data_IF_715705125409
#
_entry.id   IF_715705125409
#
_cell.length_a   1.000
_cell.length_b   1.000
_cell.length_c   1.000
_cell.angle_alpha   90.00
_cell.angle_beta   90.00
_cell.angle_gamma   90.00
#
_symmetry.space_group_name_H-M   'P 1'
#
loop_
_entity.id
_entity.type
_entity.pdbx_description
1 polymer ?
#
# COMPACT_ATOMS: atom_id res chain seq x y z
N UNK A 1 -15.68 -23.14 -5.78
CA UNK A 1 -15.56 -21.62 -6.08
C UNK A 1 -13.92 -21.91 -6.84
N UNK A 2 -13.87 -21.50 -8.05
CA UNK A 2 -12.36 -22.28 -8.59
C UNK A 2 -11.47 -20.70 -7.68
N UNK A 3 -10.24 -21.62 -7.95
CA UNK A 3 -9.07 -20.73 -7.01
C UNK A 3 -8.41 -20.59 -8.07
N UNK A 4 -8.21 -18.69 -7.37
CA UNK A 4 -7.78 -17.91 -8.56
C UNK A 4 -6.43 -17.29 -8.02
N UNK A 5 -5.10 -17.44 -8.81
CA UNK A 5 -3.70 -16.73 -8.64
C UNK A 5 -3.83 -15.54 -8.48
N UNK A 6 -3.17 -14.62 -7.36
CA UNK A 6 -3.24 -13.14 -7.39
C UNK A 6 -1.32 -12.94 -6.99
N UNK A 7 -1.22 -11.83 -7.89
CA UNK A 7 0.15 -11.46 -8.37
C UNK A 7 0.00 -9.59 -7.48
N UNK A 8 1.03 -9.76 -6.75
CA UNK A 8 1.63 -8.02 -6.38
C UNK A 8 2.00 -8.17 -8.16
N UNK A 9 2.23 -6.51 -8.02
CA UNK A 9 2.45 -6.10 -10.14
C UNK A 9 3.35 -5.46 -10.05
N UNK A 10 4.42 -5.10 -10.12
CA UNK A 10 5.09 -3.90 -10.90
C UNK A 10 5.33 -3.72 -12.56
N UNK A 11 5.82 -4.45 -13.41
CA UNK A 11 6.87 -5.41 -14.11
C UNK A 11 6.41 -4.30 -15.24
N UNK A 12 5.87 -4.09 -16.53
CA UNK A 12 5.97 -3.94 -17.68
C UNK A 12 6.38 -2.06 -17.36
N UNK A 13 5.73 -1.61 -16.59
CA UNK A 13 5.05 -0.25 -16.91
C UNK A 13 6.01 0.64 -15.75
N UNK A 14 6.87 0.18 -15.19
CA UNK A 14 7.57 0.74 -13.84
C UNK A 14 6.87 1.88 -12.82
N UNK A 15 5.61 1.55 -12.86
CA UNK A 15 4.74 2.24 -11.81
C UNK A 15 5.25 2.59 -10.71
N UNK A 16 5.14 1.29 -10.12
CA UNK A 16 5.85 0.99 -8.36
C UNK A 16 7.02 1.79 -8.24
N UNK A 17 7.92 1.69 -9.51
CA UNK A 17 9.18 2.46 -9.01
C UNK A 17 9.10 3.95 -9.42
N UNK A 18 7.89 4.48 -10.25
CA UNK A 18 7.91 6.24 -9.86
C UNK A 18 7.49 5.99 -8.62
N UNK A 19 6.00 5.83 -8.26
CA UNK A 19 5.63 5.91 -7.23
C UNK A 19 6.18 5.92 -6.27
N UNK A 20 7.25 5.03 -5.52
CA UNK A 20 8.03 4.78 -4.58
C UNK A 20 8.92 5.86 -4.49
N UNK A 21 9.56 6.04 -5.92
CA UNK A 21 10.39 7.18 -5.86
C UNK A 21 9.69 8.73 -5.09
N UNK A 22 9.01 8.70 -5.84
CA UNK A 22 8.17 10.36 -5.73
C UNK A 22 7.78 9.93 -4.23
N UNK A 23 7.61 8.89 -3.80
CA UNK A 23 6.69 8.87 -2.09
C UNK A 23 8.42 9.30 -1.13
N UNK A 24 9.45 8.68 -1.67
CA UNK A 24 10.75 8.79 -0.81
C UNK A 24 10.97 10.19 -0.93
N UNK A 25 11.13 10.48 -2.31
CA UNK A 25 11.63 11.84 -2.24
C UNK A 25 10.31 13.02 -0.99
N UNK A 26 9.23 12.92 -1.37
CA UNK A 26 8.09 13.79 -0.66
C UNK A 26 8.47 13.56 0.82
N UNK A 27 8.59 12.44 1.24
CA UNK A 27 8.46 12.46 2.15
C UNK A 27 9.69 12.15 3.62
N UNK A 28 10.18 11.42 2.88
CA UNK A 28 11.60 10.89 3.55
C UNK A 28 12.70 11.98 3.33
N UNK A 29 12.70 12.72 1.94
CA UNK A 29 13.57 13.76 1.71
C UNK A 29 14.93 13.23 2.10
N UNK A 30 15.47 11.58 1.64
CA UNK A 30 16.85 11.05 1.71
C UNK A 30 16.29 10.16 1.12
N UNK A 31 17.69 9.91 -0.08
CA UNK A 31 17.63 9.01 -1.11
C UNK A 31 17.97 7.31 -0.48
N UNK A 32 18.58 7.38 0.42
CA UNK A 32 18.53 5.65 0.80
C UNK A 32 17.06 4.96 1.04
N UNK A 33 15.98 6.08 1.77
CA UNK A 33 14.61 5.38 1.29
C UNK A 33 13.69 5.04 -0.02
N UNK A 34 14.57 5.09 -0.96
CA UNK A 34 13.79 4.88 -2.27
C UNK A 34 14.43 3.58 -2.36
N UNK A 35 15.75 2.98 -2.17
CA UNK A 35 16.35 1.94 -2.41
C UNK A 35 15.93 0.93 -0.95
N UNK A 36 15.31 1.47 0.19
CA UNK A 36 14.32 0.61 0.61
C UNK A 36 13.26 0.46 0.70
N UNK A 37 11.95 0.90 0.23
CA UNK A 37 11.01 0.75 -0.25
C UNK A 37 10.92 0.18 -1.40
N UNK A 38 11.83 0.53 -2.61
CA UNK A 38 11.96 -0.31 -3.61
C UNK A 38 12.11 -1.59 -3.26
N UNK A 39 13.32 -2.25 -2.25
CA UNK A 39 13.88 -3.74 -2.07
C UNK A 39 12.22 -3.93 -1.13
N UNK A 40 11.86 -3.48 -0.35
CA UNK A 40 10.68 -3.99 0.25
C UNK A 40 9.24 -4.06 -0.92
N UNK A 41 9.09 -3.94 -1.90
CA UNK A 41 8.29 -3.93 -2.79
C UNK A 41 8.84 -4.99 -3.60
N UNK A 42 9.43 -5.33 -4.06
CA UNK A 42 10.10 -6.07 -4.47
C UNK A 42 10.07 -7.60 -3.69
N UNK A 43 10.61 -7.45 -2.77
CA UNK A 43 10.33 -8.68 -1.71
C UNK A 43 9.03 -9.14 -1.62
N UNK A 44 8.12 -8.36 -1.50
CA UNK A 44 6.31 -8.40 -1.56
C UNK A 44 5.92 -8.63 -2.77
N UNK A 45 6.36 -8.65 -3.61
CA UNK A 45 6.10 -9.34 -5.24
C UNK A 45 6.44 -10.60 -5.55
N UNK A 46 7.93 -10.68 -4.60
CA UNK A 46 8.57 -12.26 -4.85
C UNK A 46 7.90 -13.23 -3.78
N UNK A 47 7.68 -12.86 -2.96
CA UNK A 47 6.40 -13.85 -1.86
C UNK A 47 5.41 -13.79 -1.61
N UNK A 48 4.36 -12.95 -2.23
CA UNK A 48 2.82 -12.44 -2.35
C UNK A 48 2.50 -12.97 -3.37
N UNK A 49 2.94 -13.96 -3.77
CA UNK A 49 2.28 -15.02 -5.11
C UNK A 49 1.06 -15.95 -3.99
N UNK A 50 0.19 -15.57 -4.44
CA UNK A 50 -1.16 -17.10 -3.49
C UNK A 50 -2.09 -16.57 -4.55
N UNK A 51 -3.05 -17.96 -3.83
CA UNK A 51 -3.93 -18.58 -4.36
C UNK A 51 -5.46 -18.09 -3.42
N UNK A 52 -6.06 -17.25 -3.73
CA UNK A 52 -7.41 -17.08 -2.92
C UNK A 52 -8.20 -18.24 -2.84
N UNK A 53 -9.24 -18.49 -1.95
CA UNK A 53 -9.25 -17.78 -0.05
C UNK A 53 -7.92 -17.87 0.53
N UNK A 54 -6.79 -19.22 0.39
CA UNK A 54 -5.88 -19.51 0.94
C UNK A 54 -4.80 -18.38 1.42
N UNK A 55 -4.48 -17.98 0.77
CA UNK A 55 -3.30 -16.33 0.96
C UNK A 55 -2.03 -17.41 0.60
N UNK A 56 -0.97 -16.49 1.08
CA UNK A 56 0.37 -17.06 1.19
C UNK A 56 0.12 -17.66 2.91
N UNK A 57 1.19 -18.39 2.85
CA UNK A 57 1.35 -18.82 4.63
C UNK A 57 2.04 -17.88 5.35
N UNK A 58 1.98 -18.09 6.62
CA UNK A 58 2.61 -16.77 7.51
C UNK A 58 3.88 -16.32 7.43
N UNK A 59 4.77 -16.85 6.89
CA UNK A 59 6.13 -16.49 6.70
C UNK A 59 6.76 -15.17 5.76
N UNK A 60 5.67 -14.70 4.87
CA UNK A 60 6.44 -14.02 4.17
C UNK A 60 6.24 -12.27 4.15
N UNK A 61 5.06 -11.98 4.53
CA UNK A 61 4.68 -10.39 4.33
C UNK A 61 4.52 -9.70 5.69
N UNK A 62 5.09 -10.34 6.48
CA UNK A 62 5.39 -9.92 7.55
C UNK A 62 5.48 -8.38 7.95
N UNK A 63 5.09 -7.31 8.76
CA UNK A 63 5.38 -6.13 9.16
C UNK A 63 7.13 -5.92 9.00
N UNK A 64 7.63 -5.04 8.39
CA UNK A 64 8.89 -4.80 8.29
C UNK A 64 9.50 -3.41 9.14
N UNK A 65 10.05 -3.82 10.38
CA UNK A 65 10.53 -2.72 11.29
C UNK A 65 11.88 -2.28 10.37
N UNK A 66 11.97 -1.20 9.89
CA UNK A 66 13.67 -0.44 9.74
C UNK A 66 13.59 1.19 10.61
N UNK A 67 15.10 1.53 10.49
CA UNK A 67 15.59 3.02 11.21
C UNK A 67 14.29 4.13 10.78
N UNK A 68 13.35 4.97 11.49
CA UNK A 68 12.95 6.07 10.95
C UNK A 68 13.64 7.45 10.47
N UNK A 69 13.23 7.79 9.23
CA UNK A 69 14.11 9.18 8.87
C UNK A 69 14.40 9.80 10.34
N UNK A 70 15.42 10.76 9.56
CA UNK A 70 15.64 11.35 10.91
C UNK A 70 14.60 12.40 11.88
N UNK A 71 13.60 12.63 11.04
CA UNK A 71 13.05 13.65 11.37
C UNK A 71 11.54 13.31 11.84
N UNK A 72 11.33 11.80 12.69
CA UNK A 72 10.79 11.09 12.78
C UNK A 72 10.88 10.32 13.84
N UNK A 73 13.09 10.23 14.47
CA UNK A 73 12.70 9.30 15.24
C UNK A 73 12.20 8.96 16.70
N UNK A 74 11.61 10.02 17.07
CA UNK A 74 11.30 10.65 18.27
C UNK A 74 9.51 9.81 18.82
N UNK A 75 9.03 9.58 17.79
CA UNK A 75 7.73 8.84 17.58
C UNK A 75 8.13 7.40 17.86
N UNK A 76 6.71 6.84 18.82
CA UNK A 76 7.02 5.47 19.64
C UNK A 76 6.16 4.75 18.72
N UNK A 77 5.27 5.17 17.89
CA UNK A 77 4.75 4.37 16.73
C UNK A 77 4.85 5.29 15.11
N UNK A 78 5.35 4.46 14.26
CA UNK A 78 5.41 5.37 13.10
C UNK A 78 5.30 4.57 12.34
N UNK A 79 4.06 4.27 11.10
CA UNK A 79 3.50 3.18 10.44
C UNK A 79 3.73 3.68 9.05
N UNK A 80 4.46 3.22 7.80
CA UNK A 80 4.10 3.49 6.76
C UNK A 80 3.47 2.30 5.82
N UNK A 81 2.26 2.12 4.60
CA UNK A 81 2.38 1.20 3.82
C UNK A 81 2.40 1.43 2.36
N UNK A 82 3.14 0.48 1.97
CA UNK A 82 3.54 0.68 0.38
C UNK A 82 2.37 0.48 -0.32
N UNK A 83 1.99 1.56 -0.96
CA UNK A 83 1.22 1.32 -2.26
C UNK A 83 1.36 -0.18 -2.77
N UNK A 84 0.32 -0.62 -3.28
CA UNK A 84 0.30 -2.18 -3.95
C UNK A 84 -0.49 -2.05 -5.52
N UNK A 85 0.31 -2.66 -5.77
CA UNK A 85 -0.47 -3.32 -7.26
C UNK A 85 -1.06 -4.60 -7.60
N UNK A 86 -2.23 -5.29 -7.72
CA UNK A 86 -2.54 -6.40 -7.72
C UNK A 86 -3.34 -6.76 -8.58
N UNK A 87 -2.60 -7.86 -9.37
CA UNK A 87 -3.78 -8.49 -10.27
C UNK A 87 -3.69 -9.82 -10.30
N UNK A 88 -4.79 -10.00 -11.19
CA UNK A 88 -4.81 -12.14 -11.50
C UNK A 88 -4.06 -12.91 -12.42
N UNK A 89 -3.83 -11.90 -13.44
CA UNK A 89 -2.85 -13.02 -14.14
C UNK A 89 -1.61 -11.60 -15.29
N UNK A 90 -0.74 -12.44 -14.69
CA UNK A 90 0.48 -11.67 -15.11
C UNK A 90 0.99 -11.66 -15.98
N UNK A 91 0.61 -12.16 -17.41
CA UNK A 91 0.83 -12.69 -18.33
C UNK A 91 0.47 -11.76 -19.58
N UNK A 92 -0.98 -10.95 -18.84
CA UNK A 92 -1.57 -10.18 -19.87
C UNK A 92 -1.41 -8.83 -19.37
N UNK A 93 -1.40 -8.05 -20.40
CA UNK A 93 -1.31 -6.59 -20.23
C UNK A 93 -1.94 -5.58 -19.34
N UNK A 94 -2.05 -4.68 -18.60
CA UNK A 94 -2.51 -3.96 -17.31
C UNK A 94 -3.95 -3.18 -18.51
N UNK A 95 -4.78 -3.28 -18.74
CA UNK A 95 -5.73 -2.68 -19.45
C UNK A 95 -6.57 -1.71 -18.83
N UNK A 96 -6.68 -1.42 -17.94
CA UNK A 96 -7.60 -0.78 -16.69
C UNK A 96 -6.90 -0.96 -15.21
N UNK A 97 -7.22 0.23 -14.49
CA UNK A 97 -6.56 0.38 -13.10
C UNK A 97 -7.69 0.90 -12.39
N UNK A 98 -8.01 0.01 -11.50
CA UNK A 98 -9.03 0.40 -10.43
C UNK A 98 -8.23 1.07 -9.15
N UNK A 99 -8.23 2.27 -8.23
CA UNK A 99 -7.55 2.94 -7.35
C UNK A 99 -8.15 2.75 -6.35
N UNK A 100 -7.81 2.15 -5.10
CA UNK A 100 -8.88 2.17 -3.77
C UNK A 100 -7.48 2.99 -2.74
N UNK A 101 -8.22 3.73 -2.00
CA UNK A 101 -7.71 5.31 -1.40
C UNK A 101 -8.04 4.83 0.20
N UNK A 102 -7.55 4.36 0.95
CA UNK A 102 -8.01 4.11 2.39
C UNK A 102 -7.38 5.83 3.12
N UNK A 103 -7.39 5.51 4.44
CA UNK A 103 -7.26 6.70 5.34
C UNK A 103 -5.60 6.86 5.78
N UNK A 104 -5.39 5.76 6.43
CA UNK A 104 -4.21 5.97 6.91
C UNK A 104 -3.08 4.34 7.14
N UNK A 105 -2.32 3.84 7.22
CA UNK A 105 -1.44 3.06 7.77
C UNK A 105 -2.02 3.14 9.56
N UNK A 106 -2.90 2.26 9.68
CA UNK A 106 -2.66 2.20 11.34
C UNK A 106 -1.70 1.14 11.69
N UNK A 107 -1.13 1.17 13.03
CA UNK A 107 -0.24 0.76 14.04
C UNK A 107 -0.58 1.23 15.47
N UNK A 108 -0.50 -0.56 15.99
CA UNK A 108 -0.81 -0.68 17.38
C UNK A 108 0.68 -0.64 18.43
N UNK A 109 1.71 -1.11 17.44
CA UNK A 109 3.17 -1.82 17.68
C UNK A 109 3.92 -0.67 18.08
N UNK A 110 4.44 -0.38 19.24
CA UNK A 110 5.44 0.42 19.49
C UNK A 110 6.95 0.43 20.07
N UNK A 111 7.35 0.80 18.51
CA UNK A 111 9.42 0.93 18.44
C UNK A 111 9.36 2.16 18.27
N UNK A 112 10.05 2.46 19.42
CA UNK A 112 11.14 3.96 19.21
C UNK A 112 12.13 3.87 18.02
N UNK A 113 12.09 5.04 17.51
CA UNK A 113 13.02 5.51 16.38
C UNK A 113 12.80 4.35 14.95
N UNK A 114 11.76 3.41 15.18
CA UNK A 114 11.79 2.43 14.01
C UNK A 114 10.19 2.87 13.21
N UNK A 115 10.33 2.89 11.69
CA UNK A 115 8.99 2.88 11.05
C UNK A 115 8.90 1.19 10.83
N UNK A 116 7.67 0.72 10.96
CA UNK A 116 6.80 -0.51 10.90
C UNK A 116 6.66 -0.03 9.11
N UNK A 117 6.53 -0.92 7.94
CA UNK A 117 6.49 -1.05 6.47
C UNK A 117 5.72 -2.24 6.60
N UNK A 118 4.88 -2.08 5.93
CA UNK A 118 3.43 -3.06 5.41
C UNK A 118 2.87 -2.76 4.49
N UNK A 119 1.87 -3.90 3.78
CA UNK A 119 1.35 -3.19 2.44
C UNK A 119 0.00 -2.41 2.85
N UNK A 120 -0.74 -1.49 1.79
CA UNK A 120 -1.94 -0.69 1.91
C UNK A 120 -2.98 -2.09 2.49
N UNK A 121 -3.90 -1.38 3.35
CA UNK A 121 -5.09 -2.30 3.32
C UNK A 121 -4.42 -3.91 4.56
N UNK A 122 -2.94 -3.59 4.82
CA UNK A 122 -2.55 -4.90 5.33
C UNK A 122 -2.96 -6.45 4.31
N UNK A 123 -2.96 -6.35 2.95
CA UNK A 123 -3.41 -7.02 2.03
C UNK A 123 -2.52 -8.27 2.21
N UNK A 124 -1.78 -8.23 2.18
CA UNK A 124 -0.50 -9.47 2.28
C UNK A 124 -0.91 -9.99 3.34
N UNK A 125 -1.46 -9.62 4.78
CA UNK A 125 -1.35 -10.02 6.10
C UNK A 125 -2.76 -11.34 5.87
N UNK A 126 -2.13 -12.40 5.97
CA UNK A 126 -3.60 -13.56 6.18
C UNK A 126 -4.45 -12.79 7.38
N UNK A 127 -4.06 -13.03 8.39
CA UNK A 127 -4.55 -12.75 9.69
C UNK A 127 -5.60 -11.46 9.29
N UNK A 128 -4.82 -10.38 9.04
CA UNK A 128 -5.84 -9.27 8.49
C UNK A 128 -7.12 -9.87 7.35
N UNK A 129 -6.87 -10.17 6.52
CA UNK A 129 -7.56 -10.98 5.16
C UNK A 129 -8.55 -11.48 5.94
N UNK A 130 -8.22 -12.56 6.76
CA UNK A 130 -9.16 -13.34 7.38
C UNK A 130 -10.33 -13.14 8.43
N UNK A 131 -9.63 -12.21 8.74
CA UNK A 131 -10.49 -11.09 10.16
C UNK A 131 -11.69 -10.46 9.56
N UNK A 132 -13.37 -10.43 10.09
CA UNK A 132 -14.29 -10.33 9.66
C UNK A 132 -14.47 -9.09 9.82
N UNK A 133 -14.20 -7.93 10.30
CA UNK A 133 -13.99 -6.48 10.46
C UNK A 133 -12.81 -5.77 9.86
N UNK A 134 -12.04 -6.57 9.44
CA UNK A 134 -11.14 -5.76 8.94
C UNK A 134 -10.56 -5.95 7.43
N UNK A 135 -11.16 -7.65 7.32
CA UNK A 135 -10.69 -7.93 5.75
C UNK A 135 -11.76 -8.10 4.55
N UNK A 136 -13.35 -7.23 5.25
CA UNK A 136 -14.59 -7.05 4.58
C UNK A 136 -13.80 -6.97 2.87
N UNK A 137 -12.92 -5.94 2.37
CA UNK A 137 -12.63 -5.90 1.42
C UNK A 137 -12.27 -6.70 0.62
N UNK A 138 -11.59 -7.46 1.15
CA UNK A 138 -11.01 -8.76 0.08
C UNK A 138 -11.45 -9.42 -0.94
N UNK A 139 -12.64 -9.69 -0.61
CA UNK A 139 -13.33 -10.35 -1.03
C UNK A 139 -13.98 -9.52 -2.22
N UNK A 140 -14.73 -8.44 -1.87
CA UNK A 140 -14.67 -7.48 -2.82
C UNK A 140 -14.15 -7.38 -4.37
N UNK A 141 -12.54 -7.07 -3.78
CA UNK A 141 -11.23 -7.15 -4.46
C UNK A 141 -10.91 -8.23 -5.31
N UNK A 142 -11.01 -9.20 -4.87
CA UNK A 142 -11.37 -10.82 -5.46
C UNK A 142 -11.95 -10.63 -6.73
N UNK A 143 -13.63 -10.42 -6.35
CA UNK A 143 -14.63 -10.68 -7.21
C UNK A 143 -14.62 -9.27 -8.26
N UNK A 144 -14.27 -8.34 -7.93
CA UNK A 144 -13.73 -7.30 -8.98
C UNK A 144 -12.59 -7.86 -10.07
N UNK A 145 -11.75 -8.69 -9.61
CA UNK A 145 -10.29 -8.96 -10.66
C UNK A 145 -10.82 -10.19 -11.04
N UNK A 146 -11.79 -11.44 -10.65
CA UNK A 146 -12.46 -12.20 -11.41
C UNK A 146 -13.20 -11.82 -12.62
N UNK A 147 -14.03 -10.89 -12.43
CA UNK A 147 -15.04 -10.79 -13.31
C UNK A 147 -14.67 -9.53 -14.48
N UNK A 148 -13.36 -9.36 -14.09
CA UNK A 148 -12.56 -8.19 -14.86
C UNK A 148 -11.16 -8.20 -15.76
N UNK A 149 -11.46 -9.21 -16.90
CA UNK A 149 -9.67 -9.30 -16.91
C UNK A 149 -9.19 -8.07 -17.37
N UNK A 150 -7.50 -8.25 -16.94
CA UNK A 150 -6.70 -7.31 -17.15
C UNK A 150 -7.24 -6.16 -16.96
N UNK A 151 -7.62 -6.16 -15.83
CA UNK A 151 -8.38 -5.31 -14.64
C UNK A 151 -6.95 -5.25 -13.35
N UNK A 152 -6.38 -4.45 -13.23
CA UNK A 152 -5.54 -4.24 -11.65
C UNK A 152 -5.76 -3.13 -10.89
N UNK A 153 -6.04 -3.65 -9.49
CA UNK A 153 -6.08 -2.82 -8.52
C UNK A 153 -4.91 -2.53 -7.96
N UNK A 154 -5.17 -1.08 -7.60
CA UNK A 154 -3.76 0.18 -7.01
C UNK A 154 -4.40 0.66 -5.46
N UNK A 155 -3.64 -0.22 -4.74
CA UNK A 155 -4.67 0.13 -3.53
C UNK A 155 -3.32 1.63 -2.64
N UNK A 156 -3.38 2.19 -1.86
CA UNK A 156 -2.44 3.20 -1.47
C UNK A 156 -3.67 4.00 -0.41
N UNK A 157 -3.00 4.73 0.83
CA UNK A 157 -3.14 5.15 1.49
C UNK A 157 -3.38 6.81 1.41
N UNK A 158 -4.27 7.93 1.89
CA UNK A 158 -4.46 9.20 1.58
C UNK A 158 -3.62 9.57 3.00
N UNK A 159 -3.48 9.15 4.12
CA UNK A 159 -2.14 9.92 4.83
C UNK A 159 -0.93 8.84 4.79
N UNK A 160 0.05 8.86 4.23
CA UNK A 160 0.94 8.10 4.55
C UNK A 160 1.88 7.85 5.60
N UNK A 161 1.94 8.64 6.44
CA UNK A 161 2.27 8.30 7.61
C UNK A 161 1.54 8.01 8.42
N UNK A 162 1.63 7.17 9.46
CA UNK A 162 0.53 7.07 10.78
C UNK A 162 1.58 7.21 12.43
N UNK A 163 0.86 8.10 13.17
CA UNK A 163 1.61 8.22 14.06
C UNK A 163 0.29 8.31 15.36
N UNK A 164 0.78 8.24 16.54
CA UNK A 164 -0.21 8.12 17.86
C UNK A 164 0.11 9.69 17.97
N UNK A 165 1.18 10.52 18.11
CA UNK A 165 0.67 11.62 18.32
C UNK A 165 0.40 12.58 16.92
N UNK A 166 -1.16 12.25 16.60
CA UNK A 166 -1.65 12.92 15.63
C UNK A 166 -2.01 14.41 15.52
N UNK A 167 -1.79 15.18 16.82
CA UNK A 167 -1.81 16.67 16.74
C UNK A 167 -0.54 17.21 15.92
N UNK A 168 0.56 16.74 15.77
CA UNK A 168 1.48 17.81 15.57
C UNK A 168 2.09 16.90 13.58
N UNK A 169 2.00 15.99 13.37
CA UNK A 169 1.94 15.29 11.60
C UNK A 169 1.36 15.71 11.35
N UNK A 170 -0.15 15.67 11.49
CA UNK A 170 -0.91 15.46 10.10
C UNK A 170 -1.08 17.14 10.14
N UNK A 171 -1.07 17.99 10.26
CA UNK A 171 -1.28 19.42 9.62
C UNK A 171 0.14 19.95 8.99
N UNK A 172 1.14 19.85 9.30
CA UNK A 172 2.65 19.50 8.72
C UNK A 172 2.80 19.36 7.52
N UNK A 173 2.11 18.08 7.35
CA UNK A 173 2.26 16.97 6.19
C UNK A 173 1.21 16.47 5.57
N UNK A 174 0.21 17.19 5.72
CA UNK A 174 -1.27 17.06 4.75
C UNK A 174 -1.07 17.46 3.26
N UNK A 175 -0.56 18.55 3.29
CA UNK A 175 -0.18 19.01 1.91
C UNK A 175 1.02 18.13 1.13
N UNK A 176 2.15 17.45 1.80
CA UNK A 176 3.02 16.79 0.93
C UNK A 176 2.10 15.10 0.59
N UNK A 177 1.00 15.04 1.67
CA UNK A 177 0.29 13.71 1.08
C UNK A 177 -0.66 14.31 0.32
N UNK A 178 -0.92 15.30 -0.01
CA UNK A 178 -2.05 15.63 -1.05
C UNK A 178 -0.98 15.43 -2.12
N UNK A 179 -0.30 16.01 -2.19
CA UNK A 179 0.98 16.15 -3.35
C UNK A 179 1.07 14.43 -4.14
N UNK A 180 1.49 14.04 -2.66
CA UNK A 180 1.56 12.73 -3.10
C UNK A 180 0.62 11.99 -4.00
N UNK A 181 -0.12 11.98 -3.38
CA UNK A 181 -1.75 10.98 -3.81
C UNK A 181 -2.05 11.62 -4.94
N UNK A 182 -1.92 12.96 -5.77
CA UNK A 182 -2.12 13.38 -6.88
C UNK A 182 -0.94 12.82 -7.72
N UNK A 183 -0.48 12.67 -7.40
CA UNK A 183 0.57 12.09 -8.17
C UNK A 183 1.24 10.75 -8.39
N UNK A 184 0.58 9.75 -7.76
CA UNK A 184 -0.25 8.60 -7.85
C UNK A 184 -1.13 9.06 -8.49
N UNK A 185 -2.15 9.98 -8.62
CA UNK A 185 -3.25 9.68 -9.56
C UNK A 185 -2.62 9.78 -10.89
N UNK A 186 -1.40 10.71 -10.73
CA UNK A 186 -0.93 10.71 -12.48
C UNK A 186 -0.47 9.82 -13.32
N UNK A 187 0.63 8.82 -12.40
CA UNK A 187 1.35 7.93 -12.75
C UNK A 187 0.43 6.94 -13.12
N UNK A 188 0.03 6.22 -12.01
CA UNK A 188 -1.50 5.05 -12.33
C UNK A 188 -2.45 5.52 -13.50
N UNK A 189 -2.98 6.46 -13.82
CA UNK A 189 -3.78 6.92 -14.58
C UNK A 189 -5.30 5.82 -14.32
N UNK A 190 -5.80 5.58 -13.21
CA UNK A 190 -6.68 4.92 -12.66
C UNK A 190 -8.21 5.26 -13.83
N UNK A 191 -8.91 4.39 -14.16
CA UNK A 191 -10.08 4.59 -14.72
C UNK A 191 -11.00 5.27 -13.39
N UNK A 192 -11.18 4.54 -12.28
CA UNK A 192 -11.59 4.93 -11.00
C UNK A 192 -11.01 5.07 -10.16
N UNK A 193 -11.59 6.05 -9.28
CA UNK A 193 -11.01 5.55 -7.62
C UNK A 193 -11.78 5.14 -6.85
N UNK A 194 -11.74 4.55 -5.99
CA UNK A 194 -12.95 4.12 -4.77
C UNK A 194 -12.26 4.34 -3.44
N UNK A 195 -12.90 5.44 -2.77
CA UNK A 195 -12.17 6.36 -1.37
C UNK A 195 -13.12 5.61 -0.50
N UNK A 196 -12.27 5.19 0.52
CA UNK A 196 -12.49 4.53 1.88
C UNK A 196 -12.08 5.14 3.00
N UNK A 197 -13.80 5.78 3.48
CA UNK A 197 -13.37 6.30 4.83
C UNK A 197 -13.68 7.92 4.69
N UNK A 198 -14.02 8.87 5.84
CA UNK A 198 -14.33 10.24 5.87
C UNK A 198 -12.97 10.80 5.12
N UNK A 199 -11.78 10.91 5.92
CA UNK A 199 -10.82 11.51 4.94
C UNK A 199 -10.25 11.13 3.68
N UNK A 200 -10.34 10.15 3.40
CA UNK A 200 -10.03 9.62 1.81
C UNK A 200 -11.39 10.60 1.23
N UNK A 201 -12.47 10.86 1.66
CA UNK A 201 -13.65 11.21 0.99
C UNK A 201 -13.28 12.63 0.56
N UNK A 202 -12.70 13.43 1.73
CA UNK A 202 -12.37 15.02 2.28
C UNK A 202 -11.30 15.25 1.05
N UNK A 203 -9.99 14.45 0.53
CA UNK A 203 -8.90 14.48 -0.09
C UNK A 203 -9.30 14.67 -1.23
N UNK A 204 -9.94 13.95 -1.86
CA UNK A 204 -9.99 13.09 -3.33
C UNK A 204 -11.08 14.53 -3.67
#
# INVERSE_FOLDING_TARGET
MERTNIYISDTDDKIMLKVLSSISSIIFNEKKYEDILLKSYQEMEEQCNWEYPDGPTDNGCAVKYIDAPQNYQDYSILGFDLPTLIRTDQDKPISNIVMVVSQDPRRTERYKGKLSLSSSFGFHDKSYRTNTRKGFMTPVIFQALETAPGTAIYMTDCNKLFTTDKRGILKTETRKYQEILQKEIELVKPSCIISHGRTANAIL
#
